data_IF_798282335847
#
_entry.id   IF_798282335847
#
_cell.length_a   1.000
_cell.length_b   1.000
_cell.length_c   1.000
_cell.angle_alpha   90.00
_cell.angle_beta   90.00
_cell.angle_gamma   90.00
#
_symmetry.space_group_name_H-M   'P 1'
#
loop_
_entity.id
_entity.type
_entity.pdbx_description
1 polymer ?
#
# COMPACT_ATOMS: atom_id res chain seq x y z
N UNK A 1 -8.42 -25.44 6.00
CA UNK A 1 -8.13 -25.02 5.09
C UNK A 1 -9.25 -23.95 4.57
N UNK A 2 -10.84 -24.41 4.81
CA UNK A 2 -12.17 -23.46 4.69
C UNK A 2 -11.85 -21.96 5.45
N UNK A 3 -11.38 -22.08 7.10
CA UNK A 3 -10.96 -20.63 7.32
C UNK A 3 -9.98 -19.55 7.20
N UNK A 4 -9.25 -20.37 6.24
CA UNK A 4 -8.28 -19.52 5.39
C UNK A 4 -8.68 -19.38 3.63
N UNK A 5 -9.71 -20.12 3.43
CA UNK A 5 -10.67 -19.56 2.45
C UNK A 5 -11.39 -18.09 2.52
N UNK A 6 -12.01 -18.38 3.16
CA UNK A 6 -13.06 -17.69 4.28
C UNK A 6 -12.36 -16.19 3.97
N UNK A 7 -10.97 -15.95 4.94
CA UNK A 7 -10.31 -14.72 5.07
C UNK A 7 -9.92 -14.21 4.23
N UNK A 8 -9.04 -15.07 3.29
CA UNK A 8 -8.61 -14.59 2.17
C UNK A 8 -9.76 -14.09 0.74
N UNK A 9 -10.89 -14.44 0.83
CA UNK A 9 -12.01 -13.94 0.13
C UNK A 9 -12.21 -12.45 0.24
N UNK A 10 -11.63 -12.11 1.56
CA UNK A 10 -12.60 -11.16 2.71
C UNK A 10 -10.91 -10.27 1.62
N UNK A 11 -9.72 -10.32 1.81
CA UNK A 11 -8.20 -9.77 1.79
C UNK A 11 -8.05 -9.73 0.49
N UNK A 12 -7.94 -10.45 -0.45
CA UNK A 12 -7.82 -10.81 -1.73
C UNK A 12 -8.37 -9.72 -2.60
N UNK A 13 -9.57 -9.36 -2.76
CA UNK A 13 -9.73 -8.17 -2.97
C UNK A 13 -9.19 -6.91 -2.77
N UNK A 14 -9.28 -6.80 -1.22
CA UNK A 14 -8.24 -5.53 -0.84
C UNK A 14 -6.91 -5.65 -1.53
N UNK A 15 -6.06 -6.30 -1.89
CA UNK A 15 -5.11 -6.28 -2.12
C UNK A 15 -4.69 -6.36 -3.49
N UNK A 16 -5.51 -6.97 -4.16
CA UNK A 16 -5.63 -6.98 -5.72
C UNK A 16 -5.80 -5.16 -6.19
N UNK A 17 -7.09 -4.45 -5.55
CA UNK A 17 -7.59 -3.25 -5.69
C UNK A 17 -6.21 -1.88 -5.26
N UNK A 18 -5.43 -2.61 -4.14
CA UNK A 18 -4.47 -0.98 -3.62
C UNK A 18 -3.36 -1.80 -4.78
N UNK A 19 -2.96 -3.46 -5.15
CA UNK A 19 -2.37 -3.16 -6.69
C UNK A 19 -2.20 -2.67 -8.42
N UNK A 20 -3.49 -2.06 -8.26
CA UNK A 20 -4.04 -1.64 -9.39
C UNK A 20 -3.44 -0.72 -9.32
N UNK A 21 -3.16 -0.28 -11.03
CA UNK A 21 -2.35 0.80 -11.31
C UNK A 21 -2.87 2.50 -10.98
N UNK A 22 -3.87 2.10 -10.79
CA UNK A 22 -5.02 3.69 -10.97
C UNK A 22 -5.92 3.79 -9.11
N UNK A 23 -4.78 3.30 -8.16
CA UNK A 23 -5.87 3.60 -6.99
C UNK A 23 -6.12 4.77 -6.26
N UNK A 24 -7.47 5.03 -5.89
CA UNK A 24 -8.08 5.90 -5.79
C UNK A 24 -7.84 6.20 -4.09
N UNK A 25 -7.61 7.20 -3.35
CA UNK A 25 -7.22 6.99 -1.66
C UNK A 25 -8.38 6.82 -1.17
N UNK A 26 -9.64 7.31 -1.54
CA UNK A 26 -11.14 7.56 -0.76
C UNK A 26 -11.43 6.19 -0.75
N UNK A 27 -11.75 5.68 -1.97
CA UNK A 27 -12.11 4.37 -2.40
C UNK A 27 -10.91 2.87 -1.75
N UNK A 28 -10.01 2.82 -1.38
CA UNK A 28 -8.65 2.81 -1.06
C UNK A 28 -9.25 2.31 0.55
N UNK A 29 -9.16 3.61 1.49
CA UNK A 29 -9.70 3.77 2.73
C UNK A 29 -11.50 2.80 2.74
N UNK A 30 -12.06 3.22 2.37
CA UNK A 30 -13.57 2.80 2.01
C UNK A 30 -13.43 1.03 2.39
N UNK A 31 -12.61 0.53 1.16
CA UNK A 31 -12.42 -1.02 1.36
C UNK A 31 -11.53 -1.49 2.46
N UNK A 32 -10.48 -1.09 2.84
CA UNK A 32 -9.40 -1.08 3.89
C UNK A 32 -10.89 -1.24 5.31
N UNK A 33 -11.40 -0.23 5.29
CA UNK A 33 -12.63 0.04 6.54
C UNK A 33 -13.54 -1.16 6.63
N UNK A 34 -13.80 -1.27 5.28
CA UNK A 34 -15.01 -2.72 4.87
C UNK A 34 -14.04 -4.08 5.22
N UNK A 35 -13.21 -3.91 4.63
CA UNK A 35 -12.63 -5.48 5.22
C UNK A 35 -12.50 -5.61 6.49
N UNK A 36 -11.95 -4.58 7.26
CA UNK A 36 -11.39 -4.88 9.00
C UNK A 36 -13.10 -4.81 9.54
N UNK A 37 -14.39 -4.30 8.86
CA UNK A 37 -15.32 -4.49 9.75
C UNK A 37 -16.06 -6.09 9.37
N UNK A 38 -15.58 -6.52 7.98
CA UNK A 38 -15.73 -8.24 7.54
C UNK A 38 -15.44 -9.15 8.74
N UNK A 39 -14.41 -8.80 8.84
CA UNK A 39 -13.00 -9.92 9.36
C UNK A 39 -13.39 -9.20 11.30
N UNK A 40 -13.89 -8.08 11.68
CA UNK A 40 -14.48 -8.31 12.90
C UNK A 40 -15.79 -8.87 12.97
N UNK A 41 -16.68 -9.16 12.41
CA UNK A 41 -17.65 -9.94 11.90
C UNK A 41 -17.49 -11.20 11.76
N UNK A 42 -16.34 -11.85 11.69
CA UNK A 42 -15.85 -13.05 11.55
C UNK A 42 -15.70 -13.59 13.06
N UNK A 43 -15.62 -12.54 13.86
CA UNK A 43 -15.17 -12.69 15.26
C UNK A 43 -16.04 -12.83 16.28
N UNK A 44 -17.06 -14.11 16.00
CA UNK A 44 -18.46 -13.85 16.47
C UNK A 44 -18.59 -15.65 16.67
N UNK A 45 -18.96 -15.99 18.15
CA UNK A 45 -19.26 -17.57 17.92
C UNK A 45 -20.03 -17.92 16.93
N UNK A 46 -21.38 -17.44 16.42
CA UNK A 46 -22.69 -17.65 15.57
C UNK A 46 -21.56 -18.12 13.88
N UNK A 47 -20.62 -17.34 13.83
CA UNK A 47 -19.81 -17.61 12.47
C UNK A 47 -18.93 -18.85 12.75
N UNK A 48 -18.30 -19.34 13.75
CA UNK A 48 -17.55 -20.26 13.54
C UNK A 48 -18.51 -21.54 13.80
N UNK A 49 -19.45 -21.52 14.41
CA UNK A 49 -20.44 -22.93 14.02
C UNK A 49 -20.71 -23.09 12.26
N UNK A 50 -20.83 -22.33 12.22
CA UNK A 50 -21.40 -22.09 10.52
C UNK A 50 -19.80 -22.60 9.35
N UNK A 51 -19.00 -21.94 10.07
CA UNK A 51 -17.70 -22.42 9.50
C UNK A 51 -17.54 -23.84 9.74
N UNK A 52 -17.95 -24.53 10.96
CA UNK A 52 -17.74 -25.87 11.09
C UNK A 52 -18.67 -26.61 10.62
N UNK A 53 -20.24 -26.31 10.41
CA UNK A 53 -20.99 -26.80 9.61
C UNK A 53 -20.43 -27.48 8.47
N UNK A 54 -20.01 -26.41 7.03
CA UNK A 54 -19.83 -26.05 5.92
C UNK A 54 -18.39 -26.98 6.22
N UNK A 55 -17.64 -27.34 7.34
CA UNK A 55 -16.88 -28.27 6.95
C UNK A 55 -17.07 -29.68 7.44
N UNK A 56 -18.21 -29.73 7.66
CA UNK A 56 -19.09 -30.81 7.91
C UNK A 56 -19.38 -31.47 6.36
N UNK A 57 -19.90 -30.05 5.99
CA UNK A 57 -20.37 -30.84 4.74
C UNK A 57 -19.79 -31.02 3.65
N UNK A 58 -18.45 -30.07 3.83
CA UNK A 58 -17.30 -30.55 2.82
C UNK A 58 -16.75 -32.19 2.99
N UNK A 59 -16.91 -32.15 4.25
CA UNK A 59 -15.87 -33.76 4.56
C UNK A 59 -17.09 -34.93 4.66
N UNK A 60 -18.00 -34.71 4.52
CA UNK A 60 -19.06 -35.41 3.84
C UNK A 60 -19.53 -35.27 2.71
N UNK A 61 -19.08 -34.39 1.67
CA UNK A 61 -19.39 -34.73 0.56
C UNK A 61 -18.37 -35.21 -0.47
N UNK A 62 -16.43 -34.72 0.07
CA UNK A 62 -15.69 -35.46 -0.39
C UNK A 62 -15.32 -36.98 0.28
N UNK A 63 -16.27 -37.97 1.51
CA UNK A 63 -16.03 -38.90 1.90
C UNK A 63 -14.58 -39.23 2.93
N UNK A 64 -14.49 -37.83 3.41
CA UNK A 64 -13.41 -38.30 4.38
C UNK A 64 -14.01 -38.39 5.83
N UNK A 65 -12.62 -39.30 6.45
CA UNK A 65 -13.29 -39.57 7.71
C UNK A 65 -13.58 -38.65 8.74
N UNK A 66 -14.48 -38.10 9.62
CA UNK A 66 -14.83 -37.42 10.11
C UNK A 66 -13.97 -37.54 11.57
N UNK A 67 -12.92 -36.94 11.71
CA UNK A 67 -12.00 -37.51 12.96
C UNK A 67 -12.64 -36.13 13.63
N UNK A 68 -13.21 -36.15 15.22
CA UNK A 68 -13.33 -35.41 16.25
C UNK A 68 -12.03 -35.57 16.57
N UNK A 69 -12.03 -33.67 17.19
CA UNK A 69 -11.16 -33.35 18.15
C UNK A 69 -10.16 -34.20 19.17
N UNK A 70 -9.02 -34.34 18.88
CA UNK A 70 -8.18 -34.95 19.58
C UNK A 70 -8.45 -34.68 21.38
N UNK A 71 -9.06 -35.64 22.19
CA UNK A 71 -9.45 -35.09 23.58
C UNK A 71 -8.07 -35.62 24.13
N UNK A 72 -7.31 -33.91 24.80
CA UNK A 72 -6.28 -34.52 25.47
C UNK A 72 -6.46 -34.85 27.15
N UNK A 73 -6.24 -36.16 27.42
CA UNK A 73 -6.02 -36.13 28.97
C UNK A 73 -5.31 -34.94 29.76
N UNK A 74 -6.26 -34.70 31.20
CA UNK A 74 -6.25 -33.77 31.90
C UNK A 74 -5.40 -34.91 32.46
N UNK A 75 -3.74 -33.75 33.36
CA UNK A 75 -3.28 -34.29 34.37
C UNK A 75 -4.07 -33.62 35.61
N UNK A 76 -4.66 -34.51 36.27
CA UNK A 76 -4.68 -34.17 37.75
C UNK A 76 -3.71 -34.02 38.36
N UNK A 77 -3.67 -32.89 39.38
CA UNK A 77 -2.61 -32.71 40.37
C UNK A 77 -2.85 -33.72 41.62
N UNK A 78 -2.56 -33.72 42.66
CA UNK A 78 -2.86 -34.45 44.03
C UNK A 78 -3.34 -33.79 44.86
N UNK A 79 -4.89 -33.68 45.47
CA UNK A 79 -4.75 -32.50 46.39
C UNK A 79 -4.67 -33.21 47.52
N UNK A 80 -3.76 -32.40 48.72
CA UNK A 80 -4.22 -32.74 49.88
C UNK A 80 -5.54 -32.63 50.93
N UNK A 81 -5.59 -33.30 52.16
CA UNK A 81 -6.48 -33.21 52.63
C UNK A 81 -6.89 -31.76 53.23
N UNK A 82 -7.75 -31.17 53.00
CA UNK A 82 -8.31 -29.59 53.49
C UNK A 82 -7.71 -28.20 52.45
N UNK A 83 -7.00 -28.56 51.80
CA UNK A 83 -6.70 -27.62 50.06
C UNK A 83 -8.29 -27.66 49.30
N UNK A 84 -8.62 -26.20 49.18
CA UNK A 84 -9.91 -26.46 48.11
C UNK A 84 -8.81 -26.45 46.80
N UNK A 85 -9.75 -27.66 46.12
CA UNK A 85 -9.25 -27.52 44.74
C UNK A 85 -9.70 -25.93 43.86
N UNK A 86 -8.69 -25.67 43.04
CA UNK A 86 -8.96 -24.45 42.04
C UNK A 86 -10.32 -24.65 41.14
N UNK A 87 -10.95 -24.39 40.54
CA UNK A 87 -12.25 -24.17 39.66
C UNK A 87 -11.30 -24.52 38.25
N UNK A 88 -11.72 -26.01 37.91
CA UNK A 88 -11.22 -26.40 36.60
C UNK A 88 -12.36 -26.07 35.53
N UNK A 89 -11.75 -24.67 34.78
CA UNK A 89 -12.45 -24.56 33.56
C UNK A 89 -12.90 -26.25 32.52
N UNK A 90 -13.74 -26.19 32.74
CA UNK A 90 -14.12 -27.58 31.24
C UNK A 90 -13.60 -26.71 29.63
N UNK A 91 -12.38 -26.42 29.57
CA UNK A 91 -12.42 -26.45 28.37
C UNK A 91 -12.66 -27.78 27.46
N UNK A 92 -14.13 -27.55 26.43
CA UNK A 92 -13.76 -28.93 25.43
C UNK A 92 -12.76 -28.50 24.68
N UNK A 93 -12.17 -29.39 23.74
CA UNK A 93 -11.38 -29.81 22.86
C UNK A 93 -11.67 -28.90 21.36
N UNK A 94 -13.21 -28.52 21.46
CA UNK A 94 -13.37 -27.41 20.40
C UNK A 94 -13.28 -26.42 21.12
N UNK A 95 -13.60 -25.96 22.54
CA UNK A 95 -13.15 -24.40 22.86
C UNK A 95 -11.83 -24.26 22.55
N UNK A 96 -10.78 -25.53 23.05
CA UNK A 96 -9.57 -24.71 22.69
C UNK A 96 -9.19 -24.49 21.19
N UNK A 97 -9.89 -25.21 20.11
CA UNK A 97 -9.70 -25.31 18.70
C UNK A 97 -10.32 -23.69 18.52
N UNK A 98 -11.59 -23.15 19.22
CA UNK A 98 -12.01 -21.60 19.11
C UNK A 98 -11.53 -21.23 18.99
N UNK A 99 -10.76 -20.95 21.00
CA UNK A 99 -9.95 -20.08 20.98
C UNK A 99 -8.42 -19.83 20.72
N UNK A 100 -7.83 -20.85 20.97
CA UNK A 100 -5.97 -21.21 20.59
C UNK A 100 -5.82 -20.76 19.02
N UNK A 101 -7.05 -21.31 18.09
CA UNK A 101 -6.63 -21.29 16.48
C UNK A 101 -7.61 -20.40 15.76
N UNK A 102 -9.09 -20.51 15.77
CA UNK A 102 -10.11 -19.78 15.15
C UNK A 102 -9.36 -18.23 15.87
N UNK A 103 -10.14 -17.65 16.78
CA UNK A 103 -9.45 -16.51 17.19
C UNK A 103 -8.42 -15.68 17.31
N UNK A 104 -7.23 -16.60 17.76
CA UNK A 104 -5.93 -16.45 17.40
C UNK A 104 -5.78 -16.13 16.26
N UNK A 105 -6.24 -16.55 14.99
CA UNK A 105 -5.83 -16.52 13.24
C UNK A 105 -6.34 -14.96 13.65
N UNK A 106 -7.57 -14.98 13.24
CA UNK A 106 -7.97 -13.78 13.24
C UNK A 106 -7.79 -12.42 13.71
N UNK A 107 -7.74 -12.97 15.06
CA UNK A 107 -6.95 -11.21 16.17
C UNK A 107 -5.70 -11.19 15.52
N UNK A 108 -4.91 -12.33 15.04
CA UNK A 108 -3.12 -12.08 14.05
C UNK A 108 -3.29 -11.22 13.09
N UNK A 109 -4.49 -11.54 12.51
CA UNK A 109 -4.97 -10.77 11.12
C UNK A 109 -5.26 -9.65 11.13
N UNK A 110 -6.55 -9.12 11.93
CA UNK A 110 -7.18 -8.19 12.56
C UNK A 110 -5.90 -7.03 12.63
N UNK A 111 -5.25 -7.21 13.60
CA UNK A 111 -3.88 -6.84 14.28
C UNK A 111 -3.02 -6.35 13.07
N UNK A 112 -2.48 -7.11 12.04
CA UNK A 112 -1.42 -6.93 11.34
C UNK A 112 -2.23 -6.31 10.50
N UNK A 113 -3.65 -5.84 9.83
CA UNK A 113 -4.14 -4.78 8.71
C UNK A 113 -4.08 -3.63 10.08
N UNK A 114 -4.66 -3.31 11.12
CA UNK A 114 -4.71 -2.46 11.71
C UNK A 114 -3.35 -2.06 12.00
N UNK A 115 -2.52 -2.53 12.62
CA UNK A 115 -1.09 -1.79 12.76
C UNK A 115 -0.32 -1.09 11.59
N UNK A 116 -0.74 -2.09 10.34
CA UNK A 116 -0.54 -1.03 9.03
C UNK A 116 -1.11 -0.07 8.28
N UNK A 117 -2.39 0.37 8.99
CA UNK A 117 -3.20 1.56 8.64
C UNK A 117 -3.07 2.42 9.36
N UNK A 118 -3.17 1.93 10.43
CA UNK A 118 -3.12 3.09 11.71
C UNK A 118 -2.60 4.02 12.15
N UNK A 119 -1.59 4.11 11.43
CA UNK A 119 -0.88 5.51 11.91
C UNK A 119 -0.95 6.65 10.36
N UNK A 120 -1.39 5.57 9.57
CA UNK A 120 -1.68 6.88 8.22
C UNK A 120 -3.14 6.72 7.98
N UNK A 121 -3.90 6.69 8.78
CA UNK A 121 -5.19 7.30 8.95
C UNK A 121 -5.55 9.16 9.00
N UNK A 122 -4.14 9.50 9.59
CA UNK A 122 -4.76 10.54 9.87
C UNK A 122 -3.80 11.82 8.45
N UNK A 123 -2.55 11.25 8.09
CA UNK A 123 -2.25 11.75 6.53
C UNK A 123 -3.59 11.44 5.35
N UNK A 124 -3.97 10.51 5.40
CA UNK A 124 -4.76 9.93 4.44
C UNK A 124 -6.10 10.86 4.66
N UNK A 125 -6.52 11.62 5.71
CA UNK A 125 -7.68 12.27 5.84
C UNK A 125 -7.00 13.28 5.25
N UNK A 126 -6.20 14.23 5.41
CA UNK A 126 -5.61 15.04 4.60
C UNK A 126 -5.22 14.79 3.76
N UNK A 127 -4.72 13.92 2.64
CA UNK A 127 -5.00 13.23 1.20
C UNK A 127 -6.39 13.50 0.70
N UNK A 128 -7.32 13.21 1.57
CA UNK A 128 -8.90 12.75 1.33
C UNK A 128 -9.04 14.30 0.80
N UNK A 129 -8.28 15.21 1.40
CA UNK A 129 -8.72 17.09 0.68
C UNK A 129 -8.41 16.93 -0.17
N UNK A 130 -7.25 16.75 -0.73
CA UNK A 130 -6.77 17.03 -2.16
C UNK A 130 -7.34 16.00 -3.22
N UNK A 131 -8.59 15.36 -2.73
CA UNK A 131 -9.16 14.81 -3.80
C UNK A 131 -10.51 15.80 -5.29
N UNK A 132 -10.52 15.22 -6.24
CA UNK A 132 -11.47 16.13 -7.13
C UNK A 132 -12.36 16.72 -6.43
N UNK A 133 -13.51 15.54 -5.99
CA UNK A 133 -14.31 15.93 -5.48
C UNK A 133 -14.81 16.68 -4.15
N UNK A 134 -13.97 16.53 -3.14
CA UNK A 134 -13.77 17.58 -2.23
C UNK A 134 -13.69 19.01 -2.86
N UNK A 135 -11.96 18.86 -3.47
CA UNK A 135 -11.87 20.82 -4.01
C UNK A 135 -13.65 20.73 -5.17
N UNK A 136 -14.54 20.15 -5.64
CA UNK A 136 -15.80 20.62 -5.87
C UNK A 136 -16.64 20.99 -5.12
N UNK A 137 -16.84 20.28 -4.03
CA UNK A 137 -17.48 20.74 -2.62
C UNK A 137 -17.17 21.57 -2.09
N UNK A 138 -15.34 22.30 -2.28
CA UNK A 138 -15.40 23.28 -1.41
C UNK A 138 -15.83 24.52 -2.29
N UNK A 139 -15.87 24.75 -3.75
CA UNK A 139 -16.53 25.74 -4.79
C UNK A 139 -18.16 26.11 -4.29
N UNK A 140 -18.87 24.98 -4.24
CA UNK A 140 -20.06 25.56 -4.51
C UNK A 140 -20.76 25.61 -2.56
N UNK A 141 -19.42 25.49 -1.55
CA UNK A 141 -20.07 25.26 -0.27
C UNK A 141 -19.64 26.71 0.94
N UNK A 142 -18.83 27.21 0.14
CA UNK A 142 -17.96 28.60 0.91
C UNK A 142 -17.82 28.18 2.10
N UNK A 143 -17.33 26.71 2.36
CA UNK A 143 -17.38 26.13 3.84
C UNK A 143 -15.50 26.60 4.23
N UNK A 144 -15.45 27.28 5.12
CA UNK A 144 -14.05 28.22 5.82
C UNK A 144 -13.26 26.27 6.36
N UNK A 145 -11.99 25.94 5.42
CA UNK A 145 -11.38 24.76 6.05
C UNK A 145 -11.11 24.70 7.03
N UNK A 146 -11.41 23.89 7.78
CA UNK A 146 -10.96 23.21 9.20
C UNK A 146 -9.93 23.61 9.32
N UNK A 147 -9.55 24.45 11.03
CA UNK A 147 -7.95 24.53 11.24
C UNK A 147 -7.08 23.41 11.48
N UNK A 148 -7.31 22.41 11.93
CA UNK A 148 -6.79 21.10 11.62
C UNK A 148 -6.29 20.53 10.20
N UNK A 149 -6.76 21.14 9.09
CA UNK A 149 -6.42 20.85 8.19
C UNK A 149 -5.23 20.61 7.41
N UNK A 150 -4.57 19.62 7.17
CA UNK A 150 -3.07 19.83 6.35
C UNK A 150 -2.06 19.57 7.49
N UNK A 151 -2.68 19.29 8.73
CA UNK A 151 -0.98 19.61 9.54
C UNK A 151 -0.53 18.22 9.82
N UNK A 152 -1.20 17.05 9.95
CA UNK A 152 -0.39 15.93 9.91
C UNK A 152 0.39 15.47 8.27
N UNK A 153 0.34 16.30 7.01
CA UNK A 153 0.72 16.10 5.60
C UNK A 153 2.01 16.75 5.99
N UNK A 154 2.02 18.42 7.06
CA UNK A 154 3.07 19.45 7.17
C UNK A 154 4.01 18.61 8.32
N UNK A 155 3.60 17.89 8.80
CA UNK A 155 4.55 17.06 10.15
C UNK A 155 5.07 16.06 9.50
N UNK A 156 4.50 15.89 7.92
CA UNK A 156 5.10 14.27 7.12
C UNK A 156 6.00 15.20 6.34
N UNK A 157 6.05 16.40 5.94
CA UNK A 157 6.58 17.23 4.86
C UNK A 157 7.10 18.67 5.23
N UNK A 158 8.24 18.54 6.07
CA UNK A 158 8.86 20.03 6.67
C UNK A 158 9.05 21.05 5.91
N UNK A 159 8.92 20.91 4.83
CA UNK A 159 9.14 21.66 3.15
C UNK A 159 8.30 22.46 2.98
N UNK A 160 7.04 22.31 3.37
CA UNK A 160 5.50 22.92 3.26
C UNK A 160 5.17 24.01 4.21
N UNK A 161 4.92 25.39 4.15
CA UNK A 161 4.32 25.85 4.79
C UNK A 161 2.93 25.83 5.00
N UNK A 162 2.05 25.71 5.97
CA UNK A 162 0.56 24.91 6.20
C UNK A 162 -0.23 25.99 5.94
N UNK A 163 0.33 27.40 6.28
CA UNK A 163 -0.79 29.00 6.14
C UNK A 163 -0.88 29.20 4.64
N UNK A 164 0.58 28.68 3.95
CA UNK A 164 0.72 28.96 2.15
C UNK A 164 0.29 28.00 1.64
N UNK A 165 -0.03 26.80 1.99
CA UNK A 165 -0.42 25.23 1.62
C UNK A 165 -2.33 25.34 1.80
N UNK A 166 -2.76 26.30 2.41
CA UNK A 166 -4.20 26.62 2.93
C UNK A 166 -4.60 27.54 1.92
N UNK A 167 -3.98 28.85 1.71
CA UNK A 167 -4.29 29.72 0.74
C UNK A 167 -4.12 28.91 -0.40
N UNK A 168 -3.11 28.65 -0.93
CA UNK A 168 -2.93 28.07 -2.72
C UNK A 168 -4.38 27.12 -2.64
N UNK A 169 -4.28 26.39 -1.52
CA UNK A 169 -5.73 25.32 -1.73
C UNK A 169 -7.09 25.62 -1.98
N UNK A 170 -7.43 26.69 -1.50
CA UNK A 170 -8.67 28.05 -1.01
C UNK A 170 -8.76 28.47 -2.45
N UNK A 171 -7.50 29.18 -3.53
CA UNK A 171 -7.43 29.92 -4.50
C UNK A 171 -7.52 28.58 -5.75
N UNK A 172 -6.88 27.61 -5.45
CA UNK A 172 -6.67 26.36 -6.58
C UNK A 172 -8.48 26.15 -6.75
N UNK A 173 -9.26 25.85 -5.61
CA UNK A 173 -10.79 25.41 -5.76
C UNK A 173 -11.36 25.80 -6.50
N UNK A 174 -11.08 27.42 -6.39
CA UNK A 174 -11.75 28.20 -6.89
C UNK A 174 -11.71 28.04 -8.46
N UNK A 175 -10.73 28.08 -8.89
CA UNK A 175 -10.21 27.87 -10.36
C UNK A 175 -10.41 26.53 -11.16
N UNK A 176 -10.73 26.43 -10.45
CA UNK A 176 -10.53 24.38 -10.79
C UNK A 176 -11.11 23.78 -11.84
N UNK A 177 -12.41 24.19 -11.41
CA UNK A 177 -13.70 23.78 -12.77
C UNK A 177 -13.20 24.49 -14.35
N UNK A 178 -12.39 25.99 -14.05
CA UNK A 178 -11.86 26.66 -15.02
C UNK A 178 -11.20 26.23 -15.64
N UNK A 179 -10.06 25.72 -14.88
CA UNK A 179 -8.59 25.04 -15.69
C UNK A 179 -8.70 23.81 -16.05
N UNK A 180 -9.85 22.88 -15.22
CA UNK A 180 -10.31 21.42 -16.20
C UNK A 180 -11.01 21.12 -17.38
N UNK A 181 -11.59 22.43 -17.75
CA UNK A 181 -12.69 22.90 -18.73
C UNK A 181 -11.42 23.48 -19.77
N UNK A 182 -10.30 23.85 -19.61
CA UNK A 182 -9.36 24.30 -20.16
C UNK A 182 -8.42 22.78 -20.94
N UNK A 183 -9.24 21.64 -20.71
CA UNK A 183 -7.74 20.49 -20.44
C UNK A 183 -8.74 20.42 -22.35
N UNK A 184 -9.90 20.68 -22.40
CA UNK A 184 -10.59 19.58 -23.96
C UNK A 184 -10.27 20.66 -25.29
N UNK A 185 -9.13 21.38 -25.01
CA UNK A 185 -9.18 22.53 -26.23
C UNK A 185 -8.56 21.28 -27.12
N UNK A 186 -8.68 21.07 -28.07
CA UNK A 186 -8.34 20.09 -29.28
C UNK A 186 -6.62 20.60 -29.59
N UNK A 187 -5.46 19.79 -29.83
CA UNK A 187 -3.97 20.52 -30.04
C UNK A 187 -4.18 21.09 -31.51
N UNK A 188 -4.91 20.72 -32.02
CA UNK A 188 -5.36 20.94 -33.52
C UNK A 188 -6.05 22.68 -34.11
N UNK A 189 -5.01 23.44 -33.79
CA UNK A 189 -5.29 24.89 -34.06
C UNK A 189 -4.44 25.35 -35.56
N UNK A 190 -3.90 24.08 -35.83
CA UNK A 190 -3.41 24.76 -37.42
C UNK A 190 -3.78 24.09 -38.77
N UNK A 191 -4.85 24.13 -39.20
CA UNK A 191 -4.65 23.62 -40.72
C UNK A 191 -4.45 25.05 -41.11
N UNK A 192 -2.48 24.54 -42.14
CA UNK A 192 -2.03 25.43 -43.16
C UNK A 192 -2.89 24.68 -44.26
N UNK A 193 -3.67 25.73 -44.67
CA UNK A 193 -4.44 25.44 -46.20
C UNK A 193 -3.26 24.83 -47.80
N UNK A 194 -3.54 23.74 -48.36
CA UNK A 194 -3.04 23.25 -49.16
C UNK A 194 -1.91 24.09 -50.09
N UNK A 195 -0.88 23.37 -50.09
CA UNK A 195 -0.18 23.54 -51.27
C UNK A 195 1.08 21.97 -51.61
N UNK A 196 0.58 21.66 -53.01
CA UNK A 196 0.98 20.24 -53.37
C UNK A 196 3.13 20.15 -53.45
N UNK A 197 3.15 18.45 -53.12
CA UNK A 197 4.01 18.08 -54.24
C UNK A 197 5.38 17.94 -53.31
N UNK A 198 5.95 16.85 -53.35
CA UNK A 198 7.39 16.13 -53.51
C UNK A 198 8.41 15.88 -52.82
N UNK A 199 8.37 14.47 -52.41
CA UNK A 199 9.50 13.49 -52.15
C UNK A 199 10.16 13.41 -50.86
N UNK A 200 9.57 12.59 -50.03
CA UNK A 200 10.49 11.58 -49.25
C UNK A 200 11.55 12.05 -48.31
N UNK A 201 11.28 11.32 -47.37
CA UNK A 201 12.46 10.30 -46.35
C UNK A 201 11.31 9.56 -45.38
N UNK A 202 11.32 8.80 -45.35
CA UNK A 202 10.95 7.81 -44.14
C UNK A 202 11.23 8.07 -43.09
N UNK A 203 10.17 8.45 -41.92
CA UNK A 203 10.50 7.53 -40.76
C UNK A 203 8.73 6.99 -39.89
N UNK A 204 9.41 6.29 -39.36
CA UNK A 204 7.94 4.98 -38.82
C UNK A 204 7.32 5.39 -37.88
N UNK A 205 6.03 5.58 -38.55
CA UNK A 205 4.35 5.17 -37.84
C UNK A 205 4.71 4.12 -37.16
N UNK A 206 4.28 4.39 -35.96
CA UNK A 206 4.25 3.66 -35.05
C UNK A 206 2.48 3.99 -34.69
N UNK A 207 1.42 3.18 -35.62
CA UNK A 207 0.45 3.00 -35.06
C UNK A 207 0.03 2.98 -33.93
N UNK A 208 -0.60 4.43 -33.01
CA UNK A 208 -0.84 4.33 -31.71
C UNK A 208 -2.17 3.74 -32.01
N UNK A 209 -2.22 2.45 -31.96
CA UNK A 209 -3.96 1.55 -31.96
C UNK A 209 -4.94 2.35 -31.21
N UNK A 210 -6.22 2.32 -31.64
CA UNK A 210 -7.48 2.90 -31.14
C UNK A 210 -8.05 2.70 -29.45
N UNK A 211 -7.02 2.46 -28.31
CA UNK A 211 -7.36 1.89 -27.48
C UNK A 211 -6.93 3.04 -26.38
N UNK A 212 -6.49 4.38 -26.76
CA UNK A 212 -6.45 5.74 -25.90
C UNK A 212 -7.84 6.54 -25.92
N UNK A 213 -9.22 6.17 -26.07
CA UNK A 213 -10.23 6.38 -25.54
C UNK A 213 -10.44 5.85 -23.86
N UNK A 214 -9.63 6.69 -23.25
CA UNK A 214 -9.48 6.07 -21.98
C UNK A 214 -10.85 7.00 -20.90
N UNK A 215 -11.84 6.43 -20.32
CA UNK A 215 -13.11 7.03 -19.83
C UNK A 215 -12.50 7.95 -19.22
N UNK A 216 -12.80 8.87 -19.43
CA UNK A 216 -12.91 10.29 -19.36
C UNK A 216 -13.63 10.57 -18.14
N UNK A 217 -14.17 9.74 -16.96
CA UNK A 217 -14.84 9.67 -15.81
C UNK A 217 -14.78 9.85 -14.59
N UNK A 218 -13.69 9.75 -14.80
CA UNK A 218 -12.58 9.83 -12.96
C UNK A 218 -11.57 10.81 -13.18
N UNK A 219 -11.67 12.04 -13.07
CA UNK A 219 -10.61 13.41 -12.72
C UNK A 219 -9.49 12.53 -11.27
N UNK A 220 -8.42 12.18 -11.62
CA UNK A 220 -7.78 11.44 -11.07
C UNK A 220 -6.67 12.38 -10.13
N UNK A 221 -6.23 12.29 -9.18
CA UNK A 221 -4.63 13.39 -8.79
C UNK A 221 -4.04 13.02 -9.84
N UNK A 222 -3.81 12.19 -10.75
CA UNK A 222 -2.66 12.31 -11.87
C UNK A 222 -2.79 13.28 -12.62
N UNK A 223 -4.64 13.89 -13.06
CA UNK A 223 -4.96 14.79 -13.93
C UNK A 223 -4.56 16.15 -13.28
N UNK A 224 -4.69 15.53 -12.31
CA UNK A 224 -4.84 17.21 -11.38
C UNK A 224 -3.40 17.54 -11.38
N UNK A 225 -2.11 16.75 -10.98
CA UNK A 225 -1.29 17.05 -11.46
C UNK A 225 -0.62 17.50 -12.55
N UNK A 226 -1.03 16.67 -14.06
CA UNK A 226 -0.48 16.89 -15.06
C UNK A 226 -1.33 18.25 -15.33
N UNK A 227 -2.53 18.94 -15.05
CA UNK A 227 -2.82 20.10 -15.56
C UNK A 227 -1.94 21.30 -14.54
N UNK A 228 -1.23 21.29 -13.40
CA UNK A 228 -0.59 21.74 -12.84
C UNK A 228 0.94 22.38 -13.77
N UNK A 229 1.36 21.09 -14.26
CA UNK A 229 2.43 21.23 -15.18
C UNK A 229 2.23 21.45 -16.50
N UNK A 230 1.28 21.04 -16.92
CA UNK A 230 0.69 21.45 -18.42
C UNK A 230 0.64 22.93 -18.58
N UNK A 231 0.13 23.77 -17.41
CA UNK A 231 -0.05 25.08 -17.34
C UNK A 231 0.81 25.94 -16.88
N UNK A 232 2.12 25.48 -16.25
CA UNK A 232 3.25 25.97 -15.77
C UNK A 232 3.03 26.62 -14.19
N UNK A 233 1.62 25.77 -13.49
CA UNK A 233 1.43 26.56 -12.23
C UNK A 233 2.13 26.45 -11.16
N UNK A 234 3.33 25.61 -11.20
CA UNK A 234 4.70 25.38 -10.12
C UNK A 234 5.24 26.35 -9.76
N UNK A 235 5.07 27.78 -10.14
CA UNK A 235 5.76 28.69 -9.95
C UNK A 235 4.39 29.97 -8.77
N UNK A 236 3.03 29.67 -8.97
CA UNK A 236 1.86 30.05 -8.78
C UNK A 236 1.25 29.18 -7.43
N UNK A 237 1.49 27.68 -7.25
CA UNK A 237 1.28 26.73 -6.26
C UNK A 237 2.22 25.98 -6.04
N UNK A 238 3.75 26.69 -5.62
CA UNK A 238 4.64 25.52 -4.83
C UNK A 238 4.07 24.48 -3.87
N UNK A 239 3.53 24.64 -3.04
CA UNK A 239 3.33 24.19 -1.49
C UNK A 239 1.94 22.92 -2.03
N UNK A 240 1.26 23.82 -3.04
CA UNK A 240 0.40 22.61 -3.80
C UNK A 240 0.85 21.50 -4.57
N UNK A 241 1.77 21.76 -5.59
CA UNK A 241 2.38 21.01 -6.46
C UNK A 241 3.27 19.93 -5.80
N UNK A 242 3.82 20.79 -4.45
CA UNK A 242 4.66 19.15 -3.58
C UNK A 242 4.10 18.64 -3.20
N UNK A 243 2.93 18.65 -2.44
CA UNK A 243 1.68 17.70 -1.86
C UNK A 243 1.40 17.07 -2.75
N UNK A 244 0.66 17.08 -3.95
CA UNK A 244 0.56 16.62 -5.20
C UNK A 244 1.66 15.65 -6.38
N UNK A 245 2.65 16.49 -5.74
CA UNK A 245 3.82 15.34 -6.57
C UNK A 245 3.83 14.04 -5.75
N UNK A 246 3.98 14.68 -4.43
CA UNK A 246 4.03 13.55 -3.31
C UNK A 246 3.11 12.25 -3.16
N UNK A 247 1.62 12.94 -3.13
CA UNK A 247 0.67 11.87 -3.27
C UNK A 247 1.02 10.77 -4.41
N UNK A 248 1.53 11.52 -5.88
CA UNK A 248 1.59 10.92 -6.80
C UNK A 248 2.61 9.78 -6.79
N UNK A 249 3.87 9.89 -5.68
CA UNK A 249 4.75 9.53 -5.67
C UNK A 249 4.63 8.41 -4.41
N UNK A 250 3.92 8.34 -3.62
CA UNK A 250 3.76 7.19 -2.41
C UNK A 250 3.24 5.83 -3.16
N UNK A 251 3.94 4.91 -2.48
CA UNK A 251 3.75 3.83 -3.02
C UNK A 251 2.53 2.99 -2.41
N UNK A 252 1.41 3.43 -2.86
CA UNK A 252 0.37 2.51 -2.19
C UNK A 252 -0.11 1.31 -2.30
N UNK A 253 0.82 0.41 -2.52
CA UNK A 253 1.42 -0.98 -2.53
C UNK A 253 2.45 -1.37 -2.17
N UNK A 254 2.86 -2.63 -1.37
CA UNK A 254 3.80 -2.90 -1.39
C UNK A 254 4.12 -3.89 -2.32
N UNK A 255 4.15 -3.84 -4.34
CA UNK A 255 4.81 -4.21 -5.03
C UNK A 255 6.11 -4.05 -5.11
N UNK A 256 6.90 -2.84 -4.64
CA UNK A 256 7.70 -2.20 -4.39
C UNK A 256 8.85 -3.75 -3.67
N UNK A 257 7.94 -3.99 -2.44
CA UNK A 257 8.49 -4.94 -1.65
C UNK A 257 8.29 -6.86 -1.85
N UNK A 258 7.60 -6.78 -2.99
CA UNK A 258 7.90 -8.19 -3.83
C UNK A 258 9.06 -8.06 -4.62
N UNK A 259 9.73 -7.09 -5.76
CA UNK A 259 10.53 -7.21 -5.59
C UNK A 259 11.48 -7.60 -4.93
N UNK A 260 11.77 -6.73 -3.60
CA UNK A 260 12.82 -7.06 -2.79
C UNK A 260 12.59 -8.27 -2.12
N UNK A 261 11.31 -8.62 -2.24
CA UNK A 261 11.41 -10.36 -1.64
C UNK A 261 11.61 -11.68 -2.64
N UNK A 262 11.56 -11.13 -3.66
CA UNK A 262 12.46 -11.98 -4.56
C UNK A 262 13.82 -12.22 -4.85
N UNK A 263 14.23 -10.94 -5.14
CA UNK A 263 15.80 -10.62 -4.30
C UNK A 263 15.91 -11.80 -3.22
N UNK A 264 15.13 -11.60 -2.14
CA UNK A 264 15.62 -11.97 -0.67
C UNK A 264 15.58 -13.41 -0.86
N UNK A 265 14.43 -13.91 -1.69
CA UNK A 265 14.90 -15.35 -1.64
C UNK A 265 15.88 -15.85 -2.22
N UNK A 266 16.65 -15.14 -3.14
CA UNK A 266 17.76 -15.40 -3.78
C UNK A 266 18.79 -15.04 -3.10
N UNK A 267 18.86 -14.20 -2.51
CA UNK A 267 20.31 -14.16 -1.55
C UNK A 267 20.25 -14.81 -0.49
N UNK A 268 18.97 -15.12 -0.07
CA UNK A 268 18.85 -16.18 1.45
C UNK A 268 18.60 -18.01 1.07
N UNK A 269 19.64 -18.06 0.63
CA UNK A 269 19.21 -19.91 0.43
C UNK A 269 19.47 -20.82 1.32
N UNK A 270 18.92 -22.09 1.71
CA UNK A 270 19.08 -22.79 2.42
C UNK A 270 20.63 -23.15 3.11
N UNK A 271 21.57 -23.08 2.16
CA UNK A 271 22.85 -23.07 2.87
C UNK A 271 24.21 -21.86 3.28
N UNK A 272 23.19 -20.84 2.92
CA UNK A 272 22.89 -19.30 3.86
C UNK A 272 22.33 -18.74 5.00
N UNK A 273 21.55 -19.77 5.81
CA UNK A 273 20.79 -19.87 6.93
C UNK A 273 21.33 -18.60 8.05
N UNK A 274 23.00 -18.84 7.95
CA UNK A 274 23.72 -18.06 9.05
C UNK A 274 24.19 -17.12 8.87
N UNK A 275 23.12 -16.49 7.68
CA UNK A 275 23.77 -15.03 7.45
C UNK A 275 23.35 -13.89 8.75
N UNK A 276 24.17 -13.37 9.19
CA UNK A 276 24.13 -12.01 9.73
C UNK A 276 22.80 -10.80 9.18
N UNK A 277 22.02 -9.99 9.93
CA UNK A 277 21.32 -9.00 9.23
C UNK A 277 21.75 -7.85 8.55
N UNK A 278 23.08 -7.26 8.97
CA UNK A 278 23.64 -6.51 8.24
C UNK A 278 24.05 -6.71 6.57
N UNK A 279 24.92 -8.26 6.88
CA UNK A 279 25.07 -8.79 5.41
C UNK A 279 24.33 -9.06 4.33
N UNK A 280 22.63 -9.20 4.80
CA UNK A 280 21.76 -9.57 4.11
C UNK A 280 21.26 -8.43 3.65
N UNK A 281 20.97 -7.44 4.51
CA UNK A 281 20.81 -6.11 4.34
C UNK A 281 22.01 -4.93 3.26
N UNK A 282 22.70 -5.31 3.46
CA UNK A 282 24.12 -4.56 2.16
C UNK A 282 23.61 -5.58 0.96
N UNK A 283 23.69 -6.98 1.07
CA UNK A 283 23.50 -7.66 -0.13
C UNK A 283 22.29 -7.74 -1.19
N UNK A 284 21.25 -7.06 -0.17
CA UNK A 284 19.82 -6.31 -0.41
C UNK A 284 19.53 -4.94 -0.79
N UNK A 285 20.72 -4.26 -0.83
CA UNK A 285 21.19 -3.16 -1.49
C UNK A 285 21.90 -3.14 -2.51
N UNK A 286 22.52 -3.72 -2.84
CA UNK A 286 23.66 -4.54 -3.82
C UNK A 286 23.01 -4.73 -5.16
N UNK A 287 21.95 -5.83 -4.72
CA UNK A 287 20.81 -6.26 -5.41
C UNK A 287 19.79 -5.35 -6.25
N UNK A 288 19.23 -4.97 -5.40
CA UNK A 288 17.94 -4.06 -5.69
C UNK A 288 18.59 -2.58 -6.54
N UNK A 289 19.55 -1.69 -6.06
CA UNK A 289 19.79 -0.92 -7.11
C UNK A 289 20.97 -1.09 -7.62
N UNK A 290 20.74 -2.01 -8.60
CA UNK A 290 21.90 -2.09 -9.58
C UNK A 290 22.04 -0.99 -10.68
N UNK A 291 21.35 -0.43 -10.49
CA UNK A 291 21.05 0.76 -11.79
C UNK A 291 22.07 1.93 -11.35
N UNK A 292 22.59 2.09 -9.86
CA UNK A 292 23.47 3.28 -8.97
C UNK A 292 24.94 2.72 -9.29
N UNK A 293 25.58 3.70 -10.38
CA UNK A 293 26.93 3.44 -10.49
C UNK A 293 27.94 3.55 -9.13
N UNK A 294 28.60 2.62 -9.02
CA UNK A 294 29.53 2.60 -7.64
C UNK A 294 31.09 3.40 -8.38
N UNK A 295 31.27 4.41 -7.60
CA UNK A 295 33.15 4.57 -7.67
C UNK A 295 33.75 3.63 -7.02
N UNK A 296 34.41 2.96 -8.32
CA UNK A 296 35.02 1.84 -7.66
C UNK A 296 36.42 2.49 -6.96
N UNK A 297 37.01 3.66 -7.44
CA UNK A 297 38.28 4.09 -6.65
C UNK A 297 37.92 4.52 -5.04
N UNK A 298 36.31 5.17 -4.99
CA UNK A 298 36.18 5.94 -3.84
C UNK A 298 36.10 4.55 -2.79
N UNK A 299 35.18 3.38 -3.79
CA UNK A 299 35.25 2.25 -2.35
C UNK A 299 36.80 1.39 -2.34
N UNK A 300 37.36 1.50 -3.41
CA UNK A 300 38.71 1.03 -2.91
C UNK A 300 39.42 1.80 -1.63
N UNK A 301 39.46 3.13 -1.63
CA UNK A 301 40.24 3.89 -0.89
C UNK A 301 39.53 3.65 0.28
N UNK A 302 37.96 3.76 0.56
CA UNK A 302 37.24 3.90 1.44
C UNK A 302 37.55 1.85 2.51
N UNK A 303 37.61 1.30 1.64
CA UNK A 303 38.31 -0.37 2.03
C UNK A 303 39.73 -0.47 2.52
N UNK A 304 40.63 0.41 2.02
CA UNK A 304 42.12 0.35 2.28
C UNK A 304 41.91 1.32 3.78
N UNK A 305 41.43 2.23 3.84
CA UNK A 305 41.05 2.87 5.40
C UNK A 305 40.94 2.01 6.59
N UNK A 306 40.13 0.43 6.20
CA UNK A 306 39.71 0.02 7.53
C UNK A 306 40.83 -0.74 7.94
N UNK A 307 41.62 -1.31 7.19
CA UNK A 307 43.31 -1.87 7.48
C UNK A 307 44.59 -1.64 7.24
N UNK A 308 45.10 -1.47 8.35
CA UNK A 308 46.64 -0.53 7.73
C UNK A 308 47.48 -1.92 6.86
N UNK A 309 46.79 -3.17 7.20
CA UNK A 309 47.26 -3.99 5.76
C UNK A 309 46.95 -3.94 4.39
N UNK A 310 45.65 -3.45 3.86
CA UNK A 310 44.86 -3.30 3.35
C UNK A 310 45.20 -1.82 2.45
N UNK A 311 45.14 -1.10 3.35
CA UNK A 311 45.97 0.55 2.89
C UNK A 311 47.31 0.06 2.44
N UNK A 312 48.56 -0.59 2.59
CA UNK A 312 49.48 -0.83 2.22
C UNK A 312 49.17 -1.75 0.88
N UNK A 313 48.53 -2.31 0.63
CA UNK A 313 48.16 -3.51 -0.23
C UNK A 313 47.31 -2.91 -1.51
N UNK A 314 46.52 -1.94 -1.49
CA UNK A 314 45.52 -1.32 -2.43
C UNK A 314 46.00 0.33 -2.64
N UNK A 315 46.09 0.78 -1.61
CA UNK A 315 46.83 2.50 -1.99
C UNK A 315 48.36 2.79 -2.14
N UNK A 316 49.04 1.61 -2.60
CA UNK A 316 50.99 1.86 -2.98
C UNK A 316 50.87 0.68 -3.76
N UNK A 317 50.24 1.16 -4.90
CA UNK A 317 50.36 0.48 -6.68
C UNK A 317 50.50 1.67 -7.54
#
# INVERSE_FOLDING_TARGET
MILLRKIFSITTPLSNYLQSKSVDFIEALRLINTSKEQLAKMRSDKKYEELVEEAKQFANHHKLIEVNFKESRKRAKKILPGEKASDEIQSSSFDKYRCHTYFAILDKVITSIQSRFNDSNNILKDFTLLSPERLRTFKNENQQLPQDSFTDLVAWLPEIDINQLRNEYIIFSKSFDDLTSGIDLPTLLHCPESISSSESCEEEEKNITQDEQINMTKIGVSTILYTLSKYDLSAAFPNLYIAYKVLGTIPVTSASVERSFSKVKLIKTRLRSTMGQERLESLMFLSCERDIKIDYEETITLLGRSSDVLKNALLFK
#
